data_IF_472813970898
#
_entry.id   IF_472813970898
#
_cell.length_a   1.000
_cell.length_b   1.000
_cell.length_c   1.000
_cell.angle_alpha   90.00
_cell.angle_beta   90.00
_cell.angle_gamma   90.00
#
_symmetry.space_group_name_H-M   'P 1'
#
loop_
_entity.id
_entity.type
_entity.pdbx_description
1 polymer ?
#
# COMPACT_ATOMS: atom_id res chain seq x y z
N UNK A 1 11.58 31.04 -22.55
CA UNK A 1 10.56 30.91 -21.21
C UNK A 1 10.25 29.17 -21.03
N UNK A 2 10.35 28.40 -20.73
CA UNK A 2 9.18 27.13 -20.36
C UNK A 2 9.61 26.90 -18.71
N UNK A 3 8.69 27.77 -18.13
CA UNK A 3 8.43 27.58 -16.56
C UNK A 3 7.14 27.27 -16.31
N UNK A 4 6.66 26.42 -15.46
CA UNK A 4 5.17 26.22 -14.64
C UNK A 4 4.20 25.54 -15.42
N UNK A 5 4.69 24.60 -16.39
CA UNK A 5 3.88 23.90 -16.08
C UNK A 5 4.22 22.40 -15.34
N UNK A 6 5.13 22.43 -14.69
CA UNK A 6 5.08 21.58 -13.31
C UNK A 6 4.80 22.08 -12.09
N UNK A 7 5.11 22.82 -11.72
CA UNK A 7 4.36 23.55 -10.79
C UNK A 7 2.61 23.32 -10.58
N UNK A 8 1.94 23.53 -12.06
CA UNK A 8 0.29 22.94 -11.93
C UNK A 8 0.57 21.27 -11.71
N UNK A 9 1.69 20.76 -11.71
CA UNK A 9 1.09 18.79 -11.37
C UNK A 9 1.11 18.70 -10.04
N UNK A 10 2.28 19.80 -9.59
CA UNK A 10 2.57 19.28 -7.95
C UNK A 10 1.31 19.45 -7.17
N UNK A 11 0.50 20.63 -7.40
CA UNK A 11 -0.59 21.25 -6.81
C UNK A 11 -1.80 20.69 -6.94
N UNK A 12 -2.26 19.31 -7.98
CA UNK A 12 -2.71 18.27 -8.30
C UNK A 12 -3.19 17.50 -7.22
N UNK A 13 -1.74 16.54 -6.98
CA UNK A 13 -1.14 15.31 -6.13
C UNK A 13 -1.35 15.94 -4.44
N UNK A 14 -1.74 17.32 -4.23
CA UNK A 14 -1.55 17.14 -2.65
C UNK A 14 -3.06 17.05 -2.71
N UNK A 15 -3.51 17.70 -3.52
CA UNK A 15 -5.69 17.33 -2.98
C UNK A 15 -5.73 15.85 -3.12
N UNK A 16 -5.14 14.46 -4.14
CA UNK A 16 -5.44 13.24 -3.71
C UNK A 16 -4.75 13.24 -2.54
N UNK A 17 -5.00 13.33 -1.53
CA UNK A 17 -5.12 12.78 -0.41
C UNK A 17 -5.34 11.62 -0.07
N UNK A 18 -4.43 10.71 0.24
CA UNK A 18 -4.85 9.23 0.46
C UNK A 18 -6.48 8.84 0.44
N UNK A 19 -6.56 8.25 -0.76
CA UNK A 19 -8.17 8.13 -0.97
C UNK A 19 -8.13 6.94 -0.04
N UNK A 20 -8.39 6.39 1.40
CA UNK A 20 -9.22 6.15 2.31
C UNK A 20 -10.35 5.41 1.50
N UNK A 21 -10.65 4.17 0.85
CA UNK A 21 -11.89 3.78 0.41
C UNK A 21 -12.68 3.80 1.50
N UNK A 22 -13.42 4.61 2.04
CA UNK A 22 -14.62 4.76 2.70
C UNK A 22 -15.95 4.61 2.29
N UNK A 23 -16.25 3.22 2.47
CA UNK A 23 -17.34 2.80 2.00
C UNK A 23 -18.43 2.89 3.13
N UNK A 24 -19.11 4.27 3.19
CA UNK A 24 -20.26 4.34 4.34
C UNK A 24 -21.41 3.38 3.93
N UNK A 25 -21.40 2.10 4.01
CA UNK A 25 -22.34 1.54 3.89
C UNK A 25 -23.74 1.47 5.06
N UNK A 26 -24.39 2.56 5.29
CA UNK A 26 -25.36 2.74 6.73
C UNK A 26 -26.17 1.81 6.38
N UNK A 27 -26.39 0.52 6.97
CA UNK A 27 -27.76 -0.02 6.85
C UNK A 27 -27.72 -0.28 8.68
N UNK A 28 -28.64 0.04 9.85
CA UNK A 28 -28.64 -0.74 10.88
C UNK A 28 -29.71 -1.55 10.70
N UNK A 29 -28.91 -2.93 11.58
CA UNK A 29 -29.26 -3.74 11.88
C UNK A 29 -28.63 -4.90 12.68
N UNK A 30 -28.76 -5.24 13.95
CA UNK A 30 -28.71 -6.19 14.73
C UNK A 30 -27.44 -6.90 15.14
N UNK A 31 -26.95 -6.43 16.01
CA UNK A 31 -26.04 -7.73 16.95
C UNK A 31 -26.17 -8.90 16.89
N UNK A 32 -24.88 -9.70 15.95
CA UNK A 32 -24.79 -11.39 16.65
C UNK A 32 -23.77 -11.69 16.91
N UNK A 33 -23.69 -12.39 18.29
CA UNK A 33 -22.49 -13.08 18.50
C UNK A 33 -22.34 -13.94 17.83
N UNK A 34 -21.45 -13.99 16.55
CA UNK A 34 -20.73 -14.92 16.51
C UNK A 34 -18.92 -14.75 16.21
N UNK A 35 -18.60 -16.31 16.70
CA UNK A 35 -16.86 -16.38 16.94
C UNK A 35 -16.08 -15.99 15.62
N UNK A 36 -15.29 -14.85 16.49
CA UNK A 36 -14.61 -13.95 15.09
C UNK A 36 -13.32 -14.68 14.07
N UNK A 37 -13.22 -15.78 14.50
CA UNK A 37 -12.67 -16.51 13.68
C UNK A 37 -12.54 -16.68 12.12
N UNK A 38 -12.83 -15.85 11.49
CA UNK A 38 -12.36 -15.52 9.58
C UNK A 38 -13.67 -14.27 9.66
N UNK A 39 -13.26 -13.05 9.71
CA UNK A 39 -13.63 -12.00 9.20
C UNK A 39 -13.37 -11.78 7.80
N UNK A 40 -11.88 -12.00 7.52
CA UNK A 40 -11.30 -12.19 6.53
C UNK A 40 -10.37 -12.91 5.92
N UNK A 41 -10.03 -13.21 4.52
CA UNK A 41 -9.70 -14.31 4.04
C UNK A 41 -8.84 -14.55 2.67
N UNK A 42 -7.73 -14.51 2.60
CA UNK A 42 -6.83 -14.76 1.28
C UNK A 42 -7.43 -15.71 0.63
N UNK A 43 -8.31 -15.79 -0.44
CA UNK A 43 -8.77 -16.77 -1.39
C UNK A 43 -7.11 -16.73 -2.37
N UNK A 44 -6.73 -15.82 -3.12
CA UNK A 44 -5.46 -16.30 -3.84
C UNK A 44 -4.60 -14.74 -3.57
N UNK A 45 -3.59 -14.85 -3.64
CA UNK A 45 -2.47 -15.85 -3.96
C UNK A 45 -2.92 -17.22 -2.48
N UNK A 46 -2.80 -18.63 -3.12
CA UNK A 46 -3.25 -19.58 -1.68
C UNK A 46 -1.63 -19.53 -0.98
N UNK A 47 -0.26 -19.45 -1.63
CA UNK A 47 0.46 -20.02 -1.62
C UNK A 47 1.04 -18.21 -1.07
N UNK A 48 2.39 -18.45 0.67
CA UNK A 48 2.41 -17.50 0.54
C UNK A 48 4.18 -16.59 0.35
N UNK A 49 4.37 -17.69 -0.58
CA UNK A 49 5.35 -17.46 -2.04
C UNK A 49 4.93 -17.25 -2.61
N UNK A 50 5.36 -16.28 -3.27
CA UNK A 50 4.35 -15.73 -4.87
C UNK A 50 6.17 -15.52 -5.80
N UNK A 51 5.81 -16.15 -7.14
CA UNK A 51 6.95 -16.41 -8.11
C UNK A 51 6.42 -15.51 -9.15
N UNK A 52 7.31 -13.99 -9.06
CA UNK A 52 6.77 -12.76 -10.28
C UNK A 52 7.54 -13.32 -11.11
N UNK A 53 6.63 -13.04 -12.41
CA UNK A 53 7.66 -12.40 -13.45
C UNK A 53 7.98 -11.21 -13.80
N UNK A 54 8.72 -10.56 -14.64
CA UNK A 54 9.25 -9.22 -14.41
C UNK A 54 8.81 -8.12 -14.92
N UNK A 55 7.29 -8.81 -15.00
CA UNK A 55 6.41 -7.35 -14.73
C UNK A 55 5.70 -7.41 -13.94
N UNK A 56 6.32 -8.25 -12.70
CA UNK A 56 5.85 -8.32 -10.87
C UNK A 56 4.05 -7.80 -10.80
N UNK A 57 3.57 -8.43 -11.39
CA UNK A 57 1.79 -8.33 -11.32
C UNK A 57 1.13 -9.42 -10.87
N UNK A 58 0.42 -9.37 -10.03
CA UNK A 58 -0.15 -10.87 -9.10
C UNK A 58 -1.57 -10.40 -8.86
N UNK A 59 -2.53 -10.79 -8.60
CA UNK A 59 -3.88 -10.90 -8.20
C UNK A 59 -4.32 -11.68 -6.90
N UNK A 60 -4.91 -10.22 -6.08
CA UNK A 60 -4.77 -10.22 -4.49
C UNK A 60 -6.70 -10.73 -4.71
N UNK A 61 -6.68 -11.84 -3.89
CA UNK A 61 -8.35 -11.98 -3.81
C UNK A 61 -8.53 -12.13 -2.22
N UNK A 62 -9.79 -11.49 -1.89
CA UNK A 62 -9.94 -11.30 -0.17
C UNK A 62 -11.11 -11.74 -0.40
N UNK A 63 -11.47 -12.58 0.10
CA UNK A 63 -13.32 -12.86 0.73
C UNK A 63 -13.19 -12.47 2.51
N UNK A 64 -14.85 -12.12 2.61
CA UNK A 64 -14.90 -11.39 3.86
C UNK A 64 -16.52 -11.39 4.26
N UNK A 65 -16.66 -12.06 5.85
CA UNK A 65 -18.32 -12.32 6.00
C UNK A 65 -19.08 -11.16 6.59
N UNK A 66 -17.99 -10.22 7.01
CA UNK A 66 -19.09 -8.81 7.12
C UNK A 66 -18.26 -7.15 6.42
N UNK A 67 -18.40 -6.18 7.04
CA UNK A 67 -18.05 -5.04 6.13
C UNK A 67 -16.07 -5.01 6.29
N UNK A 68 -15.72 -4.73 5.49
CA UNK A 68 -13.90 -4.30 4.98
C UNK A 68 -13.94 -2.70 4.96
N UNK A 69 -13.41 -2.31 6.33
CA UNK A 69 -13.41 -0.67 6.23
C UNK A 69 -11.56 -0.38 6.10
N UNK A 70 -11.13 -1.37 6.00
CA UNK A 70 -9.61 -0.94 5.50
C UNK A 70 -8.79 -1.97 5.41
N UNK A 71 -8.17 -1.57 4.34
CA UNK A 71 -6.92 -2.87 3.68
C UNK A 71 -5.95 -1.57 3.30
N UNK A 72 -4.53 -2.61 4.21
CA UNK A 72 -3.49 -2.48 3.99
C UNK A 72 -2.57 -3.29 3.49
N UNK A 73 -1.42 -2.41 2.33
CA UNK A 73 -0.41 -3.46 1.99
C UNK A 73 1.04 -2.83 2.64
N UNK A 74 1.96 -3.27 3.46
CA UNK A 74 2.76 -2.80 3.97
C UNK A 74 4.26 -3.53 3.73
N UNK A 75 4.78 -3.02 2.61
CA UNK A 75 6.02 -3.33 2.02
C UNK A 75 7.23 -3.41 2.69
N UNK A 76 8.07 -4.72 2.57
CA UNK A 76 9.31 -4.47 3.36
C UNK A 76 10.75 -5.12 2.55
N UNK A 77 11.52 -4.57 2.35
CA UNK A 77 12.29 -3.02 3.26
C UNK A 77 10.93 -2.12 3.32
N UNK A 78 11.23 -1.37 4.31
CA UNK A 78 10.67 0.23 4.07
C UNK A 78 11.88 0.68 3.17
N UNK A 79 11.34 1.70 1.95
CA UNK A 79 11.95 2.73 1.92
C UNK A 79 11.98 3.94 1.16
N UNK A 80 12.69 4.94 1.81
CA UNK A 80 12.31 6.33 1.27
C UNK A 80 12.94 6.90 -0.23
N UNK A 81 12.73 8.30 -0.64
CA UNK A 81 13.21 8.32 -1.80
C UNK A 81 14.54 9.09 -1.52
N UNK A 82 15.08 8.99 -0.93
CA UNK A 82 16.81 9.17 -0.38
C UNK A 82 17.13 7.91 -0.66
N UNK A 83 16.62 6.50 0.01
CA UNK A 83 17.74 5.34 -0.20
C UNK A 83 17.10 4.79 -1.29
N UNK A 84 16.62 5.24 -2.48
CA UNK A 84 15.78 4.71 -3.69
C UNK A 84 16.82 5.44 -4.93
N UNK A 85 17.23 6.23 -4.17
CA UNK A 85 18.19 7.28 -5.44
C UNK A 85 19.41 7.50 -5.06
N UNK A 86 20.00 6.98 -4.10
CA UNK A 86 21.56 6.68 -2.79
C UNK A 86 21.33 8.31 -2.71
N UNK A 87 21.00 9.02 -1.90
CA UNK A 87 20.78 10.56 -1.03
C UNK A 87 21.63 10.62 -0.46
N UNK A 88 22.51 10.55 -0.03
CA UNK A 88 23.85 10.89 1.24
C UNK A 88 22.85 11.59 2.03
N UNK A 89 22.35 10.81 3.71
CA UNK A 89 21.56 11.46 4.28
C UNK A 89 22.77 12.76 5.22
N UNK A 90 22.21 13.76 6.16
CA UNK A 90 22.45 14.39 6.53
C UNK A 90 23.79 13.67 7.85
N UNK A 91 25.27 14.25 8.32
CA UNK A 91 25.71 13.99 9.20
C UNK A 91 25.14 14.05 10.52
N UNK A 92 24.64 15.05 10.61
CA UNK A 92 24.21 15.59 11.79
C UNK A 92 22.75 15.80 12.36
N UNK A 93 22.04 15.80 13.87
CA UNK A 93 21.05 16.16 13.29
C UNK A 93 20.55 17.88 13.13
N UNK A 94 21.60 18.86 13.11
CA UNK A 94 21.77 20.25 12.61
C UNK A 94 20.94 20.69 11.41
N UNK A 95 21.99 19.97 10.83
CA UNK A 95 21.80 19.36 9.53
C UNK A 95 20.60 19.17 8.83
N UNK A 96 20.76 18.29 9.44
CA UNK A 96 19.13 17.35 9.27
C UNK A 96 17.43 18.72 9.64
N UNK A 97 17.75 19.60 10.14
CA UNK A 97 16.90 20.46 11.06
C UNK A 97 17.49 22.08 10.15
N UNK A 98 18.21 22.01 9.49
CA UNK A 98 18.24 23.28 8.51
C UNK A 98 17.84 22.36 7.32
N UNK A 99 17.28 21.49 7.01
CA UNK A 99 16.95 21.17 5.81
C UNK A 99 15.37 21.94 5.75
N UNK A 100 15.56 22.05 4.29
CA UNK A 100 13.69 22.46 4.17
C UNK A 100 12.67 21.19 4.34
N UNK A 101 11.36 21.36 4.50
CA UNK A 101 10.55 20.39 4.58
C UNK A 101 10.48 19.31 3.82
N UNK A 102 10.58 19.87 2.30
CA UNK A 102 10.72 19.04 1.07
C UNK A 102 11.91 18.11 1.16
N UNK A 103 12.91 18.11 1.73
CA UNK A 103 14.38 17.83 1.86
C UNK A 103 14.08 16.82 2.91
N UNK A 104 13.77 17.19 4.06
CA UNK A 104 13.49 16.20 4.77
C UNK A 104 12.25 14.91 4.41
N UNK A 105 11.12 15.40 3.36
CA UNK A 105 10.90 14.71 3.59
C UNK A 105 10.83 13.38 2.62
N UNK A 106 12.27 13.48 1.76
CA UNK A 106 12.56 12.85 1.14
C UNK A 106 13.16 11.77 1.80
N UNK A 107 14.11 12.20 2.58
CA UNK A 107 14.52 11.06 4.12
C UNK A 107 13.67 10.51 4.91
N UNK A 108 12.40 10.85 4.96
CA UNK A 108 11.39 9.98 5.71
C UNK A 108 9.89 9.75 5.60
N UNK A 109 9.96 9.83 4.36
CA UNK A 109 8.43 9.24 3.67
C UNK A 109 8.77 8.51 3.04
N UNK A 110 8.25 6.83 3.16
CA UNK A 110 8.07 5.96 2.76
C UNK A 110 7.45 5.85 1.35
N UNK A 111 8.20 5.23 0.46
CA UNK A 111 8.02 5.62 -0.77
C UNK A 111 6.70 3.99 -0.89
N UNK A 112 5.50 4.48 -1.53
CA UNK A 112 4.73 3.72 -1.93
C UNK A 112 5.11 2.63 -2.64
N UNK A 113 4.93 1.20 -2.72
CA UNK A 113 5.62 0.41 -4.24
C UNK A 113 4.52 -0.57 -4.45
N UNK A 114 3.10 -0.99 -4.31
CA UNK A 114 2.19 -0.95 -5.11
C UNK A 114 1.29 -0.39 -5.93
N UNK A 115 1.27 -0.30 -7.02
CA UNK A 115 0.40 0.25 -7.79
C UNK A 115 -0.91 -0.39 -8.38
N UNK A 116 -2.29 -0.08 -7.73
CA UNK A 116 -3.28 -1.30 -7.79
C UNK A 116 -3.79 -0.63 -9.85
N UNK A 117 -3.90 -2.00 -10.34
CA UNK A 117 -3.85 -1.62 -11.21
C UNK A 117 -5.77 -2.01 -11.92
N UNK A 118 -6.17 -2.58 -11.04
CA UNK A 118 -7.74 -3.25 -11.01
C UNK A 118 -8.07 -3.25 -10.01
N UNK A 119 -9.01 -3.14 -9.95
CA UNK A 119 -10.11 -3.46 -8.70
C UNK A 119 -11.25 -3.47 -8.76
N UNK A 120 -12.02 -4.83 -8.41
CA UNK A 120 -13.46 -4.89 -8.34
C UNK A 120 -13.72 -5.40 -6.76
N UNK A 121 -15.20 -4.79 -6.68
CA UNK A 121 -15.83 -5.14 -5.26
C UNK A 121 -17.10 -6.30 -5.68
N UNK A 122 -17.15 -7.66 -5.28
CA UNK A 122 -18.37 -8.45 -5.38
C UNK A 122 -18.61 -9.23 -4.29
N UNK A 123 -20.34 -8.83 -3.74
CA UNK A 123 -20.33 -8.99 -2.30
C UNK A 123 -19.85 -9.13 -1.13
N UNK A 124 -18.99 -10.35 -1.18
CA UNK A 124 -18.11 -10.47 -0.29
C UNK A 124 -16.38 -11.42 -0.45
N UNK A 125 -16.57 -10.13 -1.74
CA UNK A 125 -15.20 -10.28 -2.20
C UNK A 125 -14.33 -9.17 -2.72
N UNK A 126 -13.38 -8.83 -2.33
CA UNK A 126 -12.36 -7.59 -3.41
C UNK A 126 -11.48 -8.68 -4.09
N UNK A 127 -11.26 -7.91 -5.36
CA UNK A 127 -10.36 -8.58 -6.09
C UNK A 127 -9.54 -7.17 -6.86
N UNK A 128 -7.81 -7.07 -6.60
CA UNK A 128 -7.14 -6.59 -6.79
C UNK A 128 -6.12 -7.12 -7.74
N UNK A 129 -5.71 -6.57 -8.65
CA UNK A 129 -4.94 -6.70 -9.68
C UNK A 129 -3.67 -5.41 -9.68
N UNK A 130 -2.22 -6.35 -9.01
CA UNK A 130 -1.68 -5.36 -8.00
C UNK A 130 -0.08 -5.74 -8.69
N UNK A 131 0.67 -4.57 -9.42
CA UNK A 131 2.18 -4.26 -9.56
C UNK A 131 3.18 -3.73 -8.40
N UNK A 132 3.86 -4.74 -8.35
CA UNK A 132 4.84 -4.07 -7.67
C UNK A 132 5.67 -3.35 -8.56
N UNK A 133 6.37 -1.92 -8.16
CA UNK A 133 7.18 -0.86 -8.64
C UNK A 133 8.63 -0.57 -8.19
N UNK A 134 8.45 -1.41 -7.28
CA UNK A 134 10.17 -1.39 -6.67
C UNK A 134 10.75 -2.87 -6.98
N UNK A 135 12.19 -2.93 -6.88
CA UNK A 135 13.20 -4.48 -7.62
C UNK A 135 13.27 -5.04 -6.18
N UNK A 136 13.19 -3.88 -4.73
CA UNK A 136 14.05 -4.81 -3.89
C UNK A 136 13.12 -4.84 -2.80
N UNK A 137 11.58 -4.91 -2.87
CA UNK A 137 11.32 -5.36 -2.04
C UNK A 137 10.99 -6.83 -1.89
N UNK A 138 11.03 -7.48 -0.56
CA UNK A 138 11.21 -8.76 -0.46
C UNK A 138 9.90 -9.59 0.05
N UNK A 139 8.78 -8.79 0.55
CA UNK A 139 7.84 -8.80 1.41
C UNK A 139 6.76 -8.12 1.33
N UNK A 140 5.11 -8.04 1.74
CA UNK A 140 4.37 -7.36 1.69
C UNK A 140 3.67 -8.22 3.04
N UNK A 141 3.21 -7.85 3.98
CA UNK A 141 1.93 -7.91 4.93
C UNK A 141 0.95 -7.24 4.61
N UNK A 142 -0.15 -7.97 4.65
CA UNK A 142 -1.18 -7.69 4.23
C UNK A 142 -2.05 -7.63 5.47
N UNK A 143 -2.94 -6.50 5.76
CA UNK A 143 -3.44 -6.37 7.19
C UNK A 143 -5.16 -5.65 6.72
N UNK A 144 -6.45 -6.82 6.94
CA UNK A 144 -7.77 -5.93 6.79
C UNK A 144 -8.49 -5.76 8.28
N UNK A 145 -8.81 -4.29 8.75
CA UNK A 145 -9.10 -3.52 9.79
C UNK A 145 -8.24 -3.59 11.02
N UNK A 146 -7.00 -3.66 10.62
CA UNK A 146 -5.67 -3.33 11.51
C UNK A 146 -5.11 -5.12 11.91
N UNK A 147 -5.74 -5.88 11.52
CA UNK A 147 -5.61 -7.27 11.27
C UNK A 147 -4.31 -7.83 10.36
N UNK A 148 -3.35 -8.76 10.84
CA UNK A 148 -2.47 -9.14 9.91
C UNK A 148 -3.19 -10.35 9.26
N UNK A 149 -3.45 -10.52 8.27
CA UNK A 149 -4.05 -11.50 7.65
C UNK A 149 -3.42 -12.44 6.31
N UNK A 150 -2.22 -11.90 6.32
CA UNK A 150 -1.08 -12.94 5.34
C UNK A 150 -0.08 -12.07 5.19
N UNK A 151 1.32 -12.64 5.00
CA UNK A 151 2.67 -12.47 4.45
C UNK A 151 2.86 -12.67 3.41
N UNK A 152 3.22 -12.12 2.26
CA UNK A 152 3.52 -12.60 0.85
C UNK A 152 4.87 -12.06 0.58
N UNK A 153 5.35 -13.32 0.24
CA UNK A 153 6.81 -13.20 -0.03
C UNK A 153 6.99 -13.13 -1.37
N UNK A 154 7.81 -12.56 -1.89
CA UNK A 154 8.17 -12.38 -3.21
C UNK A 154 9.52 -13.18 -3.94
N UNK A 155 9.32 -13.85 -4.93
CA UNK A 155 10.39 -14.53 -5.70
C UNK A 155 10.63 -14.29 -7.01
N UNK A 156 11.54 -13.48 -7.60
CA UNK A 156 11.59 -13.03 -9.02
C UNK A 156 12.11 -14.10 -9.78
N UNK A 157 11.47 -14.36 -10.57
CA UNK A 157 12.03 -15.74 -11.85
C UNK A 157 12.91 -14.90 -12.85
#
# INVERSE_FOLDING_TARGET
MKLNLTILFLFLFSTIYSQNIVIDATDKSEESKENPAFDFRIIEPKMDTLNLTNEKVFSLVIGHSGEMNSLHLIDYPNETYAELNNIEGPETNEEYLALSDEEQAKLTVIVPKHEIVKEAVLSRKVILEIKITSDRITHTEIYADGKLIKTLYYQIE
#
